data_IF_776246817691
#
_entry.id   IF_776246817691
#
_cell.length_a   1.000
_cell.length_b   1.000
_cell.length_c   1.000
_cell.angle_alpha   90.00
_cell.angle_beta   90.00
_cell.angle_gamma   90.00
#
_symmetry.space_group_name_H-M   'P 1'
#
loop_
_entity.id
_entity.type
_entity.pdbx_description
1 polymer ?
#
# COMPACT_ATOMS: atom_id res chain seq x y z
N UNK A 1 -13.78 11.41 27.81
CA UNK A 1 -13.63 11.70 26.23
C UNK A 1 -12.62 12.05 25.63
N UNK A 2 -11.87 11.18 24.66
CA UNK A 2 -10.68 11.23 24.04
C UNK A 2 -10.88 12.75 22.97
N UNK A 3 -10.53 13.62 23.19
CA UNK A 3 -10.07 14.63 22.38
C UNK A 3 -9.65 14.38 21.18
N UNK A 4 -10.89 14.64 19.60
CA UNK A 4 -10.08 14.66 18.53
C UNK A 4 -8.95 15.41 17.98
N UNK A 5 -8.05 14.92 17.68
CA UNK A 5 -6.91 14.74 17.04
C UNK A 5 -6.83 15.62 15.29
N UNK A 6 -5.97 15.95 14.62
CA UNK A 6 -5.70 15.73 13.57
C UNK A 6 -4.29 15.44 13.50
N UNK A 7 -3.74 14.37 12.94
CA UNK A 7 -2.33 13.42 13.33
C UNK A 7 -2.24 14.15 14.68
N UNK A 8 -1.26 14.89 14.70
CA UNK A 8 -0.58 14.93 15.86
C UNK A 8 -1.16 16.01 16.98
N UNK A 9 -1.76 17.07 16.20
CA UNK A 9 -2.43 18.44 17.04
C UNK A 9 -3.93 18.04 17.19
N UNK A 10 -4.06 18.70 18.39
CA UNK A 10 -5.63 18.22 19.49
C UNK A 10 -6.62 19.50 18.37
N UNK A 11 -7.89 19.10 18.63
CA UNK A 11 -8.75 20.04 17.54
C UNK A 11 -10.00 20.26 18.45
N UNK A 12 -10.89 21.09 18.99
CA UNK A 12 -11.64 21.21 19.46
C UNK A 12 -13.42 21.55 19.12
N UNK A 13 -13.35 21.19 17.78
CA UNK A 13 -14.77 20.69 16.87
C UNK A 13 -14.93 18.97 16.73
N UNK A 14 -16.35 18.55 16.35
CA UNK A 14 -16.84 17.16 16.18
C UNK A 14 -16.06 17.11 14.94
N UNK A 15 -15.21 16.18 15.12
CA UNK A 15 -14.56 15.34 13.44
C UNK A 15 -14.51 14.04 13.26
N UNK A 16 -15.35 13.72 11.57
CA UNK A 16 -14.57 11.80 11.62
C UNK A 16 -13.20 11.94 11.65
N UNK A 17 -13.40 10.96 12.34
CA UNK A 17 -11.73 10.29 12.71
C UNK A 17 -11.06 9.13 11.94
N UNK A 18 -10.33 9.90 11.13
CA UNK A 18 -9.12 9.52 9.56
C UNK A 18 -7.89 9.24 10.30
N UNK A 19 -7.26 7.97 10.47
CA UNK A 19 -6.43 7.56 10.79
C UNK A 19 -5.63 7.21 9.38
N UNK A 20 -4.83 7.70 8.92
CA UNK A 20 -3.60 7.49 7.55
C UNK A 20 -2.18 6.51 7.95
N UNK A 21 -2.62 5.48 6.86
CA UNK A 21 -1.04 4.00 7.19
C UNK A 21 -0.48 4.48 5.86
N UNK A 22 1.19 4.92 6.41
CA UNK A 22 1.32 5.15 5.49
C UNK A 22 2.19 3.54 4.24
N UNK A 23 1.99 3.01 3.88
CA UNK A 23 1.11 1.82 2.96
C UNK A 23 0.65 2.02 1.59
N UNK A 24 1.23 3.07 0.69
CA UNK A 24 -0.18 3.05 -0.65
C UNK A 24 0.98 2.60 -1.81
N UNK A 25 0.43 2.45 -2.96
CA UNK A 25 1.42 2.12 -4.35
C UNK A 25 2.84 2.98 -4.70
N UNK A 26 3.00 4.12 -4.09
CA UNK A 26 4.12 4.83 -4.16
C UNK A 26 4.78 4.38 -3.10
N UNK A 27 4.42 4.37 -1.74
CA UNK A 27 5.43 3.66 -0.55
C UNK A 27 7.31 2.51 -1.01
N UNK A 28 8.21 3.64 -0.22
CA UNK A 28 9.33 3.15 -1.05
C UNK A 28 9.26 1.72 -0.41
N UNK A 29 10.31 0.76 -0.89
CA UNK A 29 10.44 -0.26 -0.10
C UNK A 29 12.37 0.31 -0.11
N UNK A 30 12.97 -0.09 0.97
CA UNK A 30 14.17 0.12 0.83
C UNK A 30 15.02 -1.12 2.12
N UNK A 31 16.28 -1.32 2.28
CA UNK A 31 16.81 -1.91 3.32
C UNK A 31 17.98 -0.89 4.16
N UNK A 32 17.33 -1.48 5.97
CA UNK A 32 18.02 -0.66 6.71
C UNK A 32 19.59 -1.15 6.83
N UNK A 33 20.24 -0.51 7.41
CA UNK A 33 21.24 -0.70 8.15
C UNK A 33 22.04 -2.42 8.54
N UNK A 34 20.95 -2.75 9.36
CA UNK A 34 20.76 -3.80 9.62
C UNK A 34 20.30 -4.93 8.65
N UNK A 35 20.05 -4.59 7.49
CA UNK A 35 19.61 -5.71 6.54
C UNK A 35 18.04 -5.75 6.43
N UNK A 36 17.08 -5.52 7.01
CA UNK A 36 15.86 -5.31 7.11
C UNK A 36 15.04 -4.82 6.19
N UNK A 37 14.57 -5.69 5.63
CA UNK A 37 12.99 -5.37 4.25
C UNK A 37 12.25 -4.05 4.80
N UNK A 38 12.84 -2.84 4.61
CA UNK A 38 11.41 -2.33 5.30
C UNK A 38 10.45 -1.59 4.03
N UNK A 39 9.25 -0.74 4.06
CA UNK A 39 8.10 -0.39 3.51
C UNK A 39 7.85 0.97 4.03
N UNK A 40 7.61 2.18 3.54
CA UNK A 40 7.25 3.35 3.89
C UNK A 40 8.36 3.70 4.90
N UNK A 41 8.02 4.75 5.59
CA UNK A 41 7.11 5.33 5.49
C UNK A 41 7.10 6.87 4.18
N UNK A 42 8.57 6.91 3.58
CA UNK A 42 8.38 7.46 2.41
C UNK A 42 7.61 6.98 1.46
N UNK A 43 7.41 7.63 0.63
CA UNK A 43 6.46 7.79 -0.64
C UNK A 43 7.39 8.27 -2.05
N UNK A 44 7.44 7.63 -2.82
CA UNK A 44 7.61 8.47 -4.16
C UNK A 44 6.91 9.46 -5.26
N UNK A 45 5.63 9.35 -4.28
CA UNK A 45 4.34 10.05 -4.65
C UNK A 45 3.72 9.89 -6.38
N UNK A 46 3.33 10.46 -7.31
CA UNK A 46 2.82 10.57 -8.42
C UNK A 46 4.02 11.02 -9.29
N UNK A 47 4.91 12.64 -8.75
CA UNK A 47 6.10 12.92 -9.56
C UNK A 47 7.05 12.90 -8.64
N UNK A 48 8.31 12.08 -9.01
CA UNK A 48 8.71 11.47 -10.00
C UNK A 48 7.53 9.79 -10.46
N UNK A 49 7.06 9.53 -9.16
CA UNK A 49 6.67 7.90 -8.60
C UNK A 49 7.20 6.98 -9.03
N UNK A 50 6.57 5.69 -9.52
CA UNK A 50 7.08 4.46 -9.28
C UNK A 50 8.38 4.15 -10.33
N UNK A 51 9.13 3.30 -10.19
CA UNK A 51 10.16 3.11 -11.23
C UNK A 51 9.48 2.64 -12.43
N UNK A 52 8.23 1.83 -12.43
CA UNK A 52 7.62 1.42 -13.60
C UNK A 52 6.76 2.67 -15.10
N UNK A 53 6.60 3.86 -13.47
CA UNK A 53 5.99 5.02 -14.50
C UNK A 53 7.55 5.27 -15.42
N UNK A 54 6.54 5.98 -16.66
CA UNK A 54 7.46 6.87 -18.30
C UNK A 54 8.90 7.61 -17.27
N UNK A 55 8.50 8.28 -16.32
CA UNK A 55 9.21 9.45 -15.94
C UNK A 55 9.09 9.09 -14.50
N UNK A 56 9.65 7.86 -13.81
CA UNK A 56 9.65 6.99 -12.57
C UNK A 56 10.91 6.81 -11.69
N UNK A 57 11.06 7.26 -10.65
CA UNK A 57 12.12 7.21 -9.79
C UNK A 57 12.91 5.56 -9.89
N UNK A 58 14.67 5.76 -9.70
CA UNK A 58 14.85 4.22 -9.16
C UNK A 58 14.87 3.68 -7.97
N UNK A 59 14.14 4.00 -6.90
CA UNK A 59 13.76 3.36 -5.70
C UNK A 59 12.53 2.12 -6.12
N UNK A 60 11.91 1.25 -5.83
CA UNK A 60 11.10 -0.13 -6.09
C UNK A 60 10.24 0.60 -5.03
N UNK A 61 8.73 0.64 -5.47
CA UNK A 61 7.69 0.86 -4.83
C UNK A 61 6.64 -0.57 -4.24
N UNK A 62 5.56 -0.44 -3.73
CA UNK A 62 4.55 -1.41 -3.91
C UNK A 62 4.02 -1.58 -5.84
N UNK A 63 4.11 -0.37 -6.10
CA UNK A 63 3.53 -0.27 -7.83
C UNK A 63 4.37 -1.46 -8.37
N UNK A 64 5.46 -1.42 -8.34
CA UNK A 64 6.90 -1.46 -9.03
C UNK A 64 6.73 -3.41 -8.74
N UNK A 65 6.17 -3.46 -7.67
CA UNK A 65 6.40 -4.90 -7.00
C UNK A 65 5.18 -6.02 -7.54
N UNK A 66 3.99 -5.01 -7.71
CA UNK A 66 2.59 -5.56 -8.25
C UNK A 66 2.54 -5.87 -9.71
N UNK A 67 3.61 -4.77 -10.70
CA UNK A 67 3.59 -5.05 -11.87
C UNK A 67 4.59 -6.01 -12.17
N UNK A 68 5.30 -6.31 -11.55
CA UNK A 68 6.39 -7.43 -11.25
C UNK A 68 5.44 -8.93 -11.21
N UNK A 69 4.75 -9.20 -10.52
CA UNK A 69 4.42 -9.67 -9.74
C UNK A 69 2.72 -10.66 -10.53
N UNK A 70 2.25 -9.21 -11.68
CA UNK A 70 1.97 -9.30 -13.27
C UNK A 70 0.02 -9.37 -12.34
N UNK A 71 -0.03 -8.54 -11.21
CA UNK A 71 -1.17 -8.05 -10.32
C UNK A 71 -1.58 -6.54 -10.67
N UNK A 72 -1.05 -5.87 -11.42
CA UNK A 72 -1.37 -4.88 -12.07
C UNK A 72 -0.84 -4.56 -13.49
N UNK A 73 -1.89 -4.79 -14.08
CA UNK A 73 -1.30 -4.58 -15.56
C UNK A 73 -0.54 -3.69 -16.47
N UNK A 74 -0.13 -3.31 -17.31
CA UNK A 74 1.14 -2.45 -17.77
C UNK A 74 0.41 -1.40 -18.14
N UNK A 75 -0.62 -0.89 -18.14
CA UNK A 75 -0.86 0.48 -17.67
C UNK A 75 -2.32 0.96 -17.06
N UNK A 76 -1.84 2.22 -16.72
CA UNK A 76 -2.94 3.08 -15.97
C UNK A 76 -3.70 4.27 -16.31
N UNK A 77 -4.52 4.26 -15.83
CA UNK A 77 -5.79 5.32 -16.45
C UNK A 77 -6.11 5.21 -18.25
N UNK A 78 -6.41 4.14 -18.37
CA UNK A 78 -6.94 3.87 -19.92
C UNK A 78 -6.09 3.73 -20.99
N UNK A 79 -4.73 3.86 -20.43
CA UNK A 79 -3.84 3.42 -21.55
C UNK A 79 -2.61 4.85 -21.42
N UNK A 80 -3.06 6.13 -20.29
CA UNK A 80 -2.42 7.18 -20.79
C UNK A 80 -1.45 6.94 -19.85
N UNK A 81 -0.72 6.26 -19.14
CA UNK A 81 0.50 6.00 -18.12
C UNK A 81 0.85 4.58 -18.40
N UNK A 82 2.00 4.32 -19.52
CA UNK A 82 1.83 3.13 -19.81
C UNK A 82 3.56 2.53 -18.53
N UNK A 83 3.07 1.20 -18.08
CA UNK A 83 4.10 0.87 -17.26
C UNK A 83 4.93 -0.29 -17.78
N UNK A 84 6.91 0.10 -17.43
CA UNK A 84 7.83 -0.98 -17.94
C UNK A 84 7.81 -1.60 -16.30
N UNK A 85 7.03 -3.32 -16.68
CA UNK A 85 8.12 -4.10 -16.17
C UNK A 85 9.23 -4.11 -15.85
N UNK A 86 9.66 -3.91 -17.20
CA UNK A 86 11.77 -3.96 -17.03
C UNK A 86 11.91 -3.09 -15.89
N UNK A 87 11.91 -1.70 -15.82
CA UNK A 87 12.07 -0.56 -14.85
C UNK A 87 11.84 -0.85 -13.75
N UNK A 88 10.69 -1.89 -13.53
CA UNK A 88 10.35 -2.57 -11.67
C UNK A 88 11.16 -3.36 -11.47
N UNK A 89 11.49 -4.42 -12.37
CA UNK A 89 12.10 -5.42 -12.23
C UNK A 89 13.47 -5.02 -12.06
N UNK A 90 14.43 -4.18 -12.75
CA UNK A 90 15.53 -3.19 -12.31
C UNK A 90 15.55 -3.08 -10.64
N UNK A 91 15.01 -2.00 -10.79
CA UNK A 91 14.25 -1.16 -9.64
C UNK A 91 14.53 -2.20 -8.16
N UNK A 92 13.94 -3.35 -8.52
CA UNK A 92 13.69 -4.39 -7.20
C UNK A 92 14.85 -4.83 -6.77
N UNK A 93 15.55 -5.76 -8.14
CA UNK A 93 16.89 -6.12 -7.72
C UNK A 93 17.46 -5.91 -7.67
N UNK A 94 17.87 -4.70 -7.64
CA UNK A 94 19.11 -3.67 -7.38
C UNK A 94 19.24 -3.57 -6.01
N UNK A 95 17.85 -2.66 -5.58
CA UNK A 95 17.78 -2.11 -3.54
C UNK A 95 17.54 -3.87 -3.15
N UNK A 96 16.75 -4.10 -3.68
CA UNK A 96 16.26 -5.65 -2.57
C UNK A 96 16.76 -7.11 -2.69
N UNK A 97 16.52 -7.25 -4.50
CA UNK A 97 16.78 -8.54 -4.84
C UNK A 97 18.29 -9.24 -4.68
N UNK A 98 19.07 -8.15 -4.88
CA UNK A 98 20.73 -8.67 -4.63
C UNK A 98 21.20 -8.71 -3.52
N UNK A 99 20.85 -7.28 -2.06
CA UNK A 99 21.12 -7.31 -1.18
C UNK A 99 20.59 -8.38 -0.43
N UNK A 100 19.54 -9.08 -0.59
CA UNK A 100 18.98 -9.86 0.39
C UNK A 100 19.19 -11.44 -0.42
N UNK A 101 19.65 -11.43 -1.40
CA UNK A 101 19.83 -12.78 -2.12
C UNK A 101 18.65 -13.46 -2.54
N UNK A 102 17.69 -12.83 -2.98
CA UNK A 102 16.70 -13.31 -4.03
C UNK A 102 16.18 -13.00 -5.07
N UNK A 103 15.50 -13.94 -5.46
CA UNK A 103 14.78 -13.80 -7.15
C UNK A 103 14.52 -12.28 -7.06
N UNK A 104 14.11 -11.78 -8.59
CA UNK A 104 13.51 -10.40 -8.83
C UNK A 104 12.29 -10.77 -8.42
N UNK A 105 11.77 -11.72 -8.60
CA UNK A 105 9.83 -12.42 -8.21
C UNK A 105 10.05 -12.15 -6.91
N UNK A 106 10.74 -12.98 -5.98
CA UNK A 106 10.82 -13.21 -4.41
C UNK A 106 10.68 -12.26 -3.76
N UNK A 107 11.78 -10.59 -4.16
CA UNK A 107 11.99 -9.87 -3.42
C UNK A 107 10.60 -9.43 -3.95
N UNK A 108 9.80 -8.68 -4.77
CA UNK A 108 8.78 -8.70 -5.27
C UNK A 108 7.52 -9.22 -4.23
N UNK A 109 7.61 -9.92 -3.72
CA UNK A 109 6.55 -10.65 -3.25
C UNK A 109 6.94 -10.16 -1.43
N UNK A 110 8.10 -10.38 -1.06
CA UNK A 110 8.39 -10.15 0.01
C UNK A 110 8.28 -8.61 0.45
N UNK A 111 8.67 -7.92 -0.51
CA UNK A 111 7.68 -6.17 -0.58
C UNK A 111 6.51 -5.92 -0.57
N UNK A 112 5.69 -6.71 -1.21
CA UNK A 112 3.94 -7.05 -0.80
C UNK A 112 3.71 -7.24 0.81
N UNK A 113 4.45 -8.43 1.05
CA UNK A 113 4.15 -9.26 2.15
C UNK A 113 4.54 -8.17 2.88
N UNK A 114 5.66 -7.35 3.15
CA UNK A 114 5.91 -6.67 4.17
C UNK A 114 5.10 -4.98 4.49
N UNK A 115 4.31 -4.58 3.08
CA UNK A 115 3.25 -3.57 3.14
C UNK A 115 2.00 -4.18 3.89
N UNK A 116 1.43 -5.56 3.40
CA UNK A 116 0.39 -6.07 4.11
C UNK A 116 0.35 -6.00 5.34
N UNK A 117 1.30 -6.52 5.82
CA UNK A 117 1.69 -7.05 7.10
C UNK A 117 1.68 -5.73 7.67
N UNK A 118 2.06 -4.40 7.73
CA UNK A 118 2.09 -3.19 8.33
C UNK A 118 0.94 -2.50 8.18
N UNK A 119 -0.27 -2.93 6.71
CA UNK A 119 -1.26 -2.36 6.67
C UNK A 119 -2.56 -3.39 7.78
N UNK A 120 -1.92 -4.86 7.76
CA UNK A 120 -2.97 -5.29 8.94
C UNK A 120 -2.27 -4.97 10.36
N UNK A 121 -1.36 -4.90 11.15
CA UNK A 121 -0.97 -3.95 11.65
C UNK A 121 -1.70 -3.42 12.22
N UNK A 122 -1.89 -2.17 11.89
CA UNK A 122 -2.25 -0.84 11.81
C UNK A 122 -3.72 -1.17 11.77
N UNK A 123 -4.58 -1.93 10.62
CA UNK A 123 -6.12 -1.70 11.40
C UNK A 123 -6.51 -2.57 12.62
N UNK A 124 -5.32 -3.80 13.07
CA UNK A 124 -5.32 -4.66 14.35
C UNK A 124 -5.76 -3.78 15.47
N UNK A 125 -4.36 -2.99 15.25
CA UNK A 125 -4.23 -1.90 16.24
C UNK A 125 -5.37 -0.87 16.58
N UNK A 126 -5.61 0.02 15.82
CA UNK A 126 -7.16 0.45 15.82
C UNK A 126 -8.24 0.10 15.85
N UNK A 127 -9.05 -1.11 15.39
CA UNK A 127 -10.05 -1.84 16.09
C UNK A 127 -9.83 -2.25 17.57
N UNK A 128 -8.69 -3.14 17.80
CA UNK A 128 -8.45 -3.30 18.99
C UNK A 128 -8.61 -2.21 20.25
N UNK A 129 -7.55 -0.95 20.03
CA UNK A 129 -7.93 0.08 21.03
C UNK A 129 -8.93 0.81 20.76
N UNK A 130 -10.25 0.78 20.14
CA UNK A 130 -11.57 1.05 20.35
C UNK A 130 -12.54 -0.27 21.07
N UNK A 131 -12.29 -1.28 20.82
CA UNK A 131 -12.92 -2.65 21.93
C UNK A 131 -13.24 -3.27 20.29
N UNK A 132 -12.84 -3.25 19.05
CA UNK A 132 -13.45 -3.78 17.85
C UNK A 132 -12.99 -5.21 17.57
N UNK A 133 -13.80 -5.76 17.15
CA UNK A 133 -13.21 -7.09 16.70
C UNK A 133 -13.45 -7.46 14.95
N UNK A 134 -12.80 -6.94 14.07
CA UNK A 134 -12.30 -7.25 13.17
C UNK A 134 -13.55 -7.86 11.94
N UNK A 135 -13.38 -9.42 12.96
CA UNK A 135 -14.36 -10.02 12.02
C UNK A 135 -15.59 -9.82 12.21
N UNK A 136 -16.00 -8.96 12.89
CA UNK A 136 -17.65 -8.22 12.86
C UNK A 136 -17.99 -7.08 11.69
N UNK A 137 -17.07 -6.79 10.72
CA UNK A 137 -16.50 -5.94 10.06
C UNK A 137 -16.94 -6.68 8.25
N UNK A 138 -16.96 -5.63 7.73
CA UNK A 138 -16.94 -5.80 6.05
C UNK A 138 -15.56 -4.92 5.28
N UNK A 139 -14.31 -5.48 5.08
CA UNK A 139 -13.42 -4.81 4.82
C UNK A 139 -13.48 -3.86 3.40
N UNK A 140 -13.97 -2.69 3.11
CA UNK A 140 -14.27 -1.85 2.18
C UNK A 140 -13.34 -1.82 1.38
N UNK A 141 -12.74 -2.05 -0.02
CA UNK A 141 -11.48 -1.31 -0.70
C UNK A 141 -12.03 -0.45 -1.56
N UNK A 142 -11.54 0.59 -0.82
CA UNK A 142 -11.36 1.91 -1.77
C UNK A 142 -9.86 2.67 -2.53
N UNK A 143 -9.73 3.19 -3.34
CA UNK A 143 -8.90 3.85 -3.88
C UNK A 143 -8.46 3.18 -4.75
N UNK A 144 -6.77 3.49 -5.61
CA UNK A 144 -6.56 2.69 -7.48
C UNK A 144 -5.67 1.64 -6.46
N UNK A 145 -5.07 1.36 -5.41
CA UNK A 145 -4.60 0.27 -4.83
C UNK A 145 -5.03 -0.84 -4.01
N UNK A 146 -6.37 -0.15 -3.28
CA UNK A 146 -6.56 -1.27 -2.04
C UNK A 146 -7.20 -2.14 -2.32
N UNK A 147 -7.85 -2.31 -3.76
CA UNK A 147 -7.92 -3.75 -3.67
C UNK A 147 -7.27 -5.21 -4.80
N UNK A 148 -5.66 -4.71 -4.51
CA UNK A 148 -4.73 -5.15 -4.32
C UNK A 148 -4.39 -5.96 -3.44
N UNK A 149 -4.44 -5.17 -2.21
CA UNK A 149 -4.08 -5.51 -0.66
C UNK A 149 -5.09 -6.17 -0.12
N UNK A 150 -6.15 -5.54 -0.46
CA UNK A 150 -7.62 -6.02 0.39
C UNK A 150 -7.67 -7.69 0.93
N UNK A 151 -7.53 -8.76 -0.19
CA UNK A 151 -7.89 -9.84 0.04
C UNK A 151 -6.97 -10.50 1.22
N UNK A 152 -5.26 -9.77 1.36
CA UNK A 152 -4.37 -10.52 2.00
C UNK A 152 -4.67 -9.90 3.64
N UNK A 153 -5.46 -8.70 3.81
CA UNK A 153 -5.20 -8.06 4.59
C UNK A 153 -6.44 -8.79 5.35
N UNK A 154 -7.19 -8.71 4.67
CA UNK A 154 -9.09 -9.22 5.17
C UNK A 154 -8.46 -11.26 5.44
N UNK A 155 -7.64 -11.70 5.00
CA UNK A 155 -7.21 -13.12 5.02
C UNK A 155 -6.31 -13.00 6.63
N UNK A 156 -5.53 -11.94 6.59
CA UNK A 156 -4.85 -11.80 8.13
C UNK A 156 -5.60 -11.37 8.84
N UNK A 157 -6.64 -10.64 8.68
CA UNK A 157 -7.48 -10.19 10.06
C UNK A 157 -8.66 -10.87 10.31
N UNK A 158 -9.04 -11.80 9.50
CA UNK A 158 -10.00 -12.73 9.64
C UNK A 158 -11.28 -12.18 9.31
N UNK A 159 -11.21 -10.99 8.50
CA UNK A 159 -12.47 -10.16 7.91
C UNK A 159 -13.40 -10.96 6.63
N UNK A 160 -14.54 -11.81 7.14
CA UNK A 160 -14.86 -12.73 6.17
C UNK A 160 -15.60 -12.16 4.80
N UNK A 161 -15.38 -10.95 4.66
CA UNK A 161 -16.05 -10.37 3.51
C UNK A 161 -15.08 -8.85 3.02
N UNK A 162 -14.97 -8.80 1.39
CA UNK A 162 -14.48 -7.48 1.34
C UNK A 162 -15.41 -7.35 0.37
N UNK A 163 -15.45 -5.71 0.26
CA UNK A 163 -16.37 -5.21 -0.74
C UNK A 163 -15.27 -4.51 -1.23
N UNK A 164 -15.77 -4.60 -2.80
CA UNK A 164 -14.68 -3.80 -3.39
C UNK A 164 -16.04 -2.93 -4.58
N UNK A 165 -16.21 -1.24 -4.49
CA UNK A 165 -16.77 -0.76 -5.42
C UNK A 165 -16.70 -0.94 -6.70
N UNK A 166 -17.57 -0.38 -7.81
CA UNK A 166 -17.41 -0.79 -9.42
C UNK A 166 -16.33 0.44 -9.60
N UNK A 167 -16.41 1.61 -8.95
CA UNK A 167 -15.26 2.84 -9.16
C UNK A 167 -14.68 3.02 -8.05
N UNK A 168 -13.61 1.75 -7.69
CA UNK A 168 -12.90 1.93 -6.27
C UNK A 168 -11.94 3.22 -6.11
N UNK A 169 -11.64 3.37 -7.19
CA UNK A 169 -10.47 4.81 -7.35
C UNK A 169 -10.82 6.26 -7.29
N UNK A 170 -12.17 6.19 -7.62
CA UNK A 170 -13.13 7.75 -7.12
C UNK A 170 -14.25 7.17 -6.66
N UNK A 171 -14.09 6.33 -5.57
CA UNK A 171 -14.77 6.08 -4.75
C UNK A 171 -15.11 7.42 -3.55
N UNK A 172 -14.23 8.16 -3.44
CA UNK A 172 -13.82 9.35 -2.31
C UNK A 172 -14.82 10.08 -3.09
N UNK A 173 -15.08 10.46 -4.15
CA UNK A 173 -15.13 11.49 -5.22
C UNK A 173 -17.02 11.51 -4.73
N UNK A 174 -17.34 10.13 -4.62
CA UNK A 174 -18.73 10.10 -5.16
C UNK A 174 -19.82 9.91 -3.39
N UNK A 175 -19.01 10.17 -2.31
CA UNK A 175 -19.47 10.41 -1.46
C UNK A 175 -19.80 12.43 -0.92
N UNK A 176 -18.84 12.67 -1.86
CA UNK A 176 -19.62 14.19 -1.90
C UNK A 176 -20.77 15.15 -2.54
#
# INVERSE_FOLDING_TARGET
>A
MVEPNCSQYPIRFPSIEVLTIGAGGGSLAWIDQAGSLHNGPQSAGSDPGPACYPNGGAKPTNTDANVVLGRLGTSLANGRVVLSQQKAANAIDEVIGKPLGLGTEDAAQAIVSVANANMSDAIRLISISRGYDPRDFVLVAMGGAGALHSVALAKDLAIPTVLVPPSPGVAAALGC
#
